data_IF_521218324175
#
_entry.id   IF_521218324175
#
_cell.length_a   1.000
_cell.length_b   1.000
_cell.length_c   1.000
_cell.angle_alpha   90.00
_cell.angle_beta   90.00
_cell.angle_gamma   90.00
#
_symmetry.space_group_name_H-M   'P 1'
#
loop_
_entity.id
_entity.type
_entity.pdbx_description
1 polymer ?
#
# COMPACT_ATOMS: atom_id res chain seq x y z
N UNK A 1 31.37 3.36 53.73
CA UNK A 1 31.84 4.05 52.74
C UNK A 1 32.22 3.48 51.45
N UNK A 2 31.12 2.29 51.29
CA UNK A 2 31.44 1.17 50.46
C UNK A 2 30.12 1.33 49.06
N UNK A 3 28.57 2.11 49.30
CA UNK A 3 27.55 1.69 48.81
C UNK A 3 27.61 2.68 47.46
N UNK A 4 28.33 4.01 47.62
CA UNK A 4 28.20 4.92 46.44
C UNK A 4 28.79 4.54 45.27
N UNK A 5 30.49 3.76 45.26
CA UNK A 5 30.68 3.98 44.18
C UNK A 5 30.17 2.51 43.55
N UNK A 6 29.59 1.31 44.08
CA UNK A 6 28.34 0.38 43.76
C UNK A 6 27.86 0.97 42.74
N UNK A 7 26.79 2.19 43.19
CA UNK A 7 25.68 2.33 42.51
C UNK A 7 26.33 3.29 41.24
N UNK A 8 27.07 3.55 41.14
CA UNK A 8 27.88 4.46 40.36
C UNK A 8 28.13 3.29 39.20
N UNK A 9 28.81 2.51 39.43
CA UNK A 9 29.29 1.56 38.29
C UNK A 9 28.31 1.14 37.83
N UNK A 10 26.95 0.54 38.42
CA UNK A 10 25.76 0.07 38.13
C UNK A 10 25.04 0.83 37.17
N UNK A 11 25.19 2.14 37.38
CA UNK A 11 24.63 2.68 36.57
C UNK A 11 25.62 3.31 35.21
N UNK A 12 26.56 2.74 35.54
CA UNK A 12 27.34 3.22 33.86
C UNK A 12 27.45 1.66 33.27
N UNK A 13 27.54 1.12 33.96
CA UNK A 13 27.00 -0.53 33.12
C UNK A 13 25.43 -0.66 32.26
N UNK A 14 24.37 0.15 33.31
CA UNK A 14 23.27 0.16 32.61
C UNK A 14 23.27 0.88 31.56
N UNK A 15 23.39 1.91 31.90
CA UNK A 15 23.60 3.17 30.71
C UNK A 15 24.42 3.02 29.21
N UNK A 16 25.57 1.87 29.21
CA UNK A 16 26.50 1.16 28.59
C UNK A 16 25.31 -0.20 27.99
N UNK A 17 24.68 -0.60 28.27
CA UNK A 17 23.91 -1.75 28.26
C UNK A 17 22.34 -1.34 27.28
N UNK A 18 22.18 -0.17 27.66
CA UNK A 18 20.73 0.61 26.95
C UNK A 18 21.26 1.35 25.76
N UNK A 19 22.41 1.74 25.47
CA UNK A 19 23.41 2.32 24.57
C UNK A 19 23.51 1.15 23.75
N UNK A 20 23.97 -0.19 24.22
CA UNK A 20 24.14 -1.22 23.19
C UNK A 20 22.85 -1.76 22.61
N UNK A 21 21.87 -1.67 23.30
CA UNK A 21 20.56 -2.59 22.99
C UNK A 21 20.07 -1.38 22.04
N UNK A 22 19.88 0.09 22.23
CA UNK A 22 18.83 0.75 21.43
C UNK A 22 20.29 1.07 19.77
N UNK A 23 21.38 0.58 20.05
CA UNK A 23 22.09 0.64 18.86
C UNK A 23 22.17 -1.27 17.78
N UNK A 24 21.45 -2.06 18.61
CA UNK A 24 21.17 -3.11 17.94
C UNK A 24 19.63 -3.13 17.52
N UNK A 25 18.59 -2.12 18.20
CA UNK A 25 17.35 -1.93 17.21
C UNK A 25 17.45 -1.10 16.24
N UNK A 26 18.24 -0.36 16.28
CA UNK A 26 18.60 0.89 15.36
C UNK A 26 19.30 0.30 13.83
N UNK A 27 19.75 -0.56 14.09
CA UNK A 27 20.66 -1.45 12.70
C UNK A 27 19.84 -1.53 11.58
N UNK A 28 18.74 -1.91 11.95
CA UNK A 28 17.79 -2.23 10.91
C UNK A 28 16.97 -1.20 10.44
N UNK A 29 16.86 -0.13 11.15
CA UNK A 29 16.09 1.16 10.36
C UNK A 29 17.17 1.83 9.26
N UNK A 30 18.07 1.96 9.48
CA UNK A 30 19.05 2.41 8.63
C UNK A 30 18.88 1.84 6.97
N UNK A 31 18.40 0.67 6.91
CA UNK A 31 18.49 0.33 5.42
C UNK A 31 17.36 -0.10 5.25
N UNK A 32 16.33 0.99 5.79
CA UNK A 32 15.08 0.77 5.62
C UNK A 32 14.29 2.00 5.22
N UNK A 33 13.73 2.46 4.18
CA UNK A 33 12.86 3.47 4.24
C UNK A 33 10.75 3.65 3.95
N UNK A 34 10.76 4.52 4.52
CA UNK A 34 9.16 4.58 4.58
C UNK A 34 8.48 4.83 3.57
N UNK A 35 7.77 4.58 2.49
CA UNK A 35 6.74 5.00 1.78
C UNK A 35 5.28 5.28 2.00
N UNK A 36 4.36 6.13 1.61
CA UNK A 36 3.44 6.58 1.31
C UNK A 36 2.72 6.56 0.14
N UNK A 37 2.24 5.58 -0.18
CA UNK A 37 1.27 5.90 -1.82
C UNK A 37 -0.43 6.61 -1.51
N UNK A 38 -0.59 7.44 -2.63
CA UNK A 38 -1.50 8.14 -1.93
C UNK A 38 -2.63 7.70 -3.66
N UNK A 39 -3.31 7.45 -4.39
CA UNK A 39 -3.92 7.92 -5.32
C UNK A 39 -6.05 7.89 -4.94
N UNK A 40 -5.77 9.01 -5.71
CA UNK A 40 -7.08 10.32 -5.92
C UNK A 40 -7.84 9.73 -6.64
N UNK A 41 -9.24 9.34 -6.92
CA UNK A 41 -9.91 9.63 -8.10
C UNK A 41 -11.62 10.26 -7.60
N UNK A 42 -12.00 10.52 -8.74
CA UNK A 42 -13.16 11.19 -8.35
C UNK A 42 -14.26 10.00 -8.51
N UNK A 43 -14.85 9.93 -7.51
CA UNK A 43 -15.24 8.52 -6.71
C UNK A 43 -16.66 7.90 -8.10
N UNK A 44 -17.04 9.15 -8.49
CA UNK A 44 -18.57 9.14 -10.04
C UNK A 44 -19.89 8.52 -8.73
N UNK A 45 -20.00 8.88 -7.95
CA UNK A 45 -21.29 9.14 -6.64
C UNK A 45 -21.66 10.12 -6.12
N UNK A 46 -22.80 9.98 -5.92
CA UNK A 46 -23.50 10.59 -4.91
C UNK A 46 -23.85 9.76 -3.79
N UNK A 47 -24.59 10.82 -2.75
CA UNK A 47 -25.45 9.81 -1.58
C UNK A 47 -26.74 9.62 -2.68
N UNK A 48 -27.74 9.04 -2.13
CA UNK A 48 -28.86 8.42 -2.52
C UNK A 48 -29.71 9.09 -1.69
N UNK A 49 -30.33 9.05 -2.06
CA UNK A 49 -31.88 9.80 -0.85
C UNK A 49 -32.84 8.97 -1.64
N UNK A 50 -34.07 8.86 -0.79
CA UNK A 50 -35.32 8.46 -0.55
C UNK A 50 -36.22 8.74 -1.98
N UNK A 51 -36.28 9.96 -2.11
CA UNK A 51 -36.85 10.61 -2.99
C UNK A 51 -36.51 10.20 -4.26
N UNK A 52 -34.85 10.08 -4.65
CA UNK A 52 -34.30 8.90 -6.09
C UNK A 52 -35.11 8.06 -6.28
N UNK A 53 -35.69 7.26 -5.16
CA UNK A 53 -36.30 6.12 -5.27
C UNK A 53 -37.66 6.15 -5.79
N UNK A 54 -38.55 7.22 -5.56
CA UNK A 54 -39.67 7.59 -5.18
C UNK A 54 -40.52 7.54 -4.14
N UNK A 55 -39.56 7.32 -3.12
CA UNK A 55 -40.45 7.72 -1.75
C UNK A 55 -40.10 8.96 -0.95
N UNK A 56 -41.35 8.75 -0.45
CA UNK A 56 -41.36 10.21 0.61
C UNK A 56 -40.76 9.99 1.83
N UNK A 57 -40.43 11.13 2.38
CA UNK A 57 -39.58 11.36 3.91
C UNK A 57 -40.27 10.35 5.30
N UNK A 58 -39.14 9.54 6.01
CA UNK A 58 -39.97 8.66 6.49
C UNK A 58 -40.54 7.36 6.49
N UNK A 59 -40.44 6.90 5.07
CA UNK A 59 -40.64 6.05 4.66
C UNK A 59 -39.71 4.75 4.65
N UNK A 60 -37.92 5.69 4.55
CA UNK A 60 -36.98 4.80 4.72
C UNK A 60 -36.72 4.43 6.32
N UNK A 61 -36.86 3.24 7.38
CA UNK A 61 -36.68 2.65 8.72
C UNK A 61 -35.23 3.18 8.22
N UNK A 62 -34.80 3.50 10.35
CA UNK A 62 -33.97 3.76 10.55
C UNK A 62 -32.33 2.93 10.19
N UNK A 63 -32.98 1.97 10.32
CA UNK A 63 -32.02 0.40 10.13
C UNK A 63 -31.35 0.17 8.59
N UNK A 64 -31.82 1.29 7.74
CA UNK A 64 -31.29 1.38 6.15
C UNK A 64 -30.47 2.60 5.61
N UNK A 65 -29.39 1.96 5.45
CA UNK A 65 -28.57 2.80 4.54
C UNK A 65 -28.49 3.09 3.34
N UNK A 66 -29.33 3.79 2.36
CA UNK A 66 -29.47 3.90 1.19
C UNK A 66 -28.36 4.14 0.12
N UNK A 67 -27.11 4.12 0.62
CA UNK A 67 -25.36 3.89 -0.26
C UNK A 67 -25.53 4.91 -1.52
N UNK A 68 -25.31 4.86 -2.12
CA UNK A 68 -25.18 6.11 -2.93
C UNK A 68 -25.10 5.50 -4.95
N UNK A 69 -25.75 7.08 -5.44
CA UNK A 69 -26.34 6.91 -6.98
C UNK A 69 -24.80 6.77 -7.62
N UNK A 70 -24.66 6.29 -8.59
CA UNK A 70 -23.80 6.31 -9.83
C UNK A 70 -24.06 7.56 -10.94
N UNK A 71 -22.65 8.19 -11.48
CA UNK A 71 -23.00 9.27 -11.68
C UNK A 71 -22.28 9.04 -13.36
N UNK A 72 -22.01 7.48 -13.39
CA UNK A 72 -21.19 7.36 -15.08
C UNK A 72 -21.26 5.41 -14.96
N UNK A 73 -21.13 5.13 -16.43
CA UNK A 73 -20.97 3.70 -16.32
C UNK A 73 -19.73 2.90 -15.10
N UNK A 74 -20.57 1.76 -14.40
CA UNK A 74 -19.42 1.55 -13.72
C UNK A 74 -17.94 0.90 -13.88
N UNK A 75 -17.89 0.62 -15.35
CA UNK A 75 -16.74 0.15 -15.45
C UNK A 75 -15.53 0.91 -15.56
N UNK A 76 -15.41 2.46 -15.72
CA UNK A 76 -14.67 3.57 -15.41
C UNK A 76 -14.63 3.50 -14.06
N UNK A 77 -15.16 3.37 -12.81
CA UNK A 77 -14.35 3.19 -11.56
C UNK A 77 -13.84 2.22 -11.61
N UNK A 78 -14.34 0.73 -11.91
CA UNK A 78 -13.46 -0.73 -11.99
C UNK A 78 -11.95 -0.54 -12.79
N UNK A 79 -12.28 -0.03 -13.74
CA UNK A 79 -10.82 0.61 -14.20
C UNK A 79 -9.85 1.31 -13.43
N UNK A 80 -10.26 2.62 -12.87
CA UNK A 80 -9.28 3.31 -11.75
C UNK A 80 -8.88 2.17 -10.80
N UNK A 81 -10.27 1.80 -10.12
CA UNK A 81 -9.67 1.01 -8.79
C UNK A 81 -8.60 -0.62 -9.07
N UNK A 82 -8.86 -0.67 -10.36
CA UNK A 82 -7.57 -1.84 -10.78
C UNK A 82 -6.63 -1.25 -10.50
N UNK A 83 -6.39 0.14 -11.71
CA UNK A 83 -5.24 0.88 -11.67
C UNK A 83 -4.11 1.26 -10.32
N UNK A 84 -5.05 1.42 -9.20
CA UNK A 84 -5.04 1.77 -7.71
C UNK A 84 -4.48 0.77 -7.34
N UNK A 85 -5.49 -0.32 -7.63
CA UNK A 85 -5.33 -1.67 -6.80
C UNK A 85 -3.72 -2.38 -7.02
N UNK A 86 -3.33 -2.57 -8.61
CA UNK A 86 -2.14 -2.87 -9.16
C UNK A 86 -0.94 -2.41 -8.00
N UNK A 87 -1.00 -1.20 -8.14
CA UNK A 87 0.34 -0.04 -7.21
C UNK A 87 0.28 -0.70 -5.94
N UNK A 88 -0.67 -0.53 -5.15
CA UNK A 88 -1.21 -1.46 -3.76
C UNK A 88 -0.59 -2.59 -3.55
N UNK A 89 -0.82 -3.62 -4.48
CA UNK A 89 -0.45 -5.40 -4.44
C UNK A 89 1.22 -5.21 -5.04
N UNK A 90 1.16 -4.46 -5.74
CA UNK A 90 2.91 -4.52 -6.26
C UNK A 90 3.83 -3.85 -4.63
N UNK A 91 3.43 -2.59 -4.44
CA UNK A 91 4.12 -2.36 -3.08
C UNK A 91 3.99 -3.32 -2.03
N UNK A 92 2.96 -3.82 -1.43
CA UNK A 92 2.97 -4.46 -1.06
C UNK A 92 3.39 -6.08 -1.09
N UNK A 93 3.91 -6.40 -2.01
CA UNK A 93 4.68 -7.46 -2.64
C UNK A 93 6.15 -6.91 -2.49
N UNK A 94 6.42 -6.18 -2.19
CA UNK A 94 8.19 -5.28 -2.36
C UNK A 94 8.42 -4.39 -1.51
N UNK A 95 7.63 -4.66 -0.23
CA UNK A 95 7.70 -3.82 1.11
C UNK A 95 7.47 -5.18 2.34
N UNK A 96 7.21 -4.12 3.70
CA UNK A 96 6.48 -4.63 4.62
C UNK A 96 5.82 -3.76 5.37
N UNK A 97 4.52 -4.15 6.13
CA UNK A 97 4.23 -3.56 6.74
C UNK A 97 4.62 -2.63 7.49
N UNK A 98 4.61 -1.38 7.88
CA UNK A 98 4.71 -0.75 9.23
C UNK A 98 3.81 -0.11 9.90
N UNK A 99 4.24 0.45 10.91
CA UNK A 99 3.26 0.73 12.22
C UNK A 99 2.00 1.75 11.86
N UNK A 100 2.36 2.35 11.01
CA UNK A 100 1.78 3.99 10.67
C UNK A 100 0.86 3.04 8.77
N UNK A 101 -0.55 3.28 9.16
CA UNK A 101 -1.12 2.97 8.27
C UNK A 101 -1.49 3.27 6.92
N UNK A 102 -0.96 2.29 5.62
CA UNK A 102 -0.79 3.12 4.60
C UNK A 102 0.32 3.03 4.23
N UNK A 103 1.39 3.63 5.47
CA UNK A 103 2.88 3.29 5.23
C UNK A 103 3.28 1.77 4.95
N UNK A 104 4.88 1.80 3.88
CA UNK A 104 5.13 0.47 3.98
C UNK A 104 6.36 1.01 4.13
N UNK A 105 7.51 -0.18 4.78
CA UNK A 105 8.98 -0.27 4.45
C UNK A 105 9.73 -0.84 3.52
N UNK A 106 10.66 -0.26 2.95
CA UNK A 106 11.18 -0.70 1.75
C UNK A 106 12.58 -0.73 2.09
N UNK A 107 13.05 -1.76 2.03
CA UNK A 107 14.97 -2.00 1.95
C UNK A 107 15.33 -0.57 0.80
N UNK A 108 16.02 -0.32 1.37
CA UNK A 108 16.90 0.92 0.17
C UNK A 108 16.88 0.54 -0.99
N UNK A 109 17.99 -0.96 -1.38
CA UNK A 109 18.17 -1.74 -2.10
C UNK A 109 17.06 -1.85 -3.35
N UNK A 110 16.06 -2.07 -3.05
CA UNK A 110 14.87 -2.36 -3.63
C UNK A 110 14.15 -0.93 -4.39
N UNK A 111 13.98 0.45 -3.51
CA UNK A 111 13.70 1.48 -3.53
C UNK A 111 13.50 1.99 -5.09
N UNK A 112 14.83 1.70 -5.84
CA UNK A 112 14.68 2.77 -7.33
C UNK A 112 13.90 1.49 -8.39
N UNK A 113 13.76 0.17 -8.09
CA UNK A 113 13.02 -0.61 -8.15
C UNK A 113 11.29 -0.18 -8.62
N UNK A 114 11.19 -0.52 -7.07
CA UNK A 114 9.83 0.14 -6.83
C UNK A 114 9.29 1.50 -7.51
N UNK A 115 10.18 2.62 -7.01
CA UNK A 115 10.14 4.22 -7.81
C UNK A 115 9.87 4.23 -9.09
N UNK A 116 10.49 3.23 -9.89
CA UNK A 116 10.21 2.89 -11.66
C UNK A 116 9.10 1.95 -11.76
N UNK A 117 8.15 1.11 -10.95
CA UNK A 117 7.15 0.80 -11.32
C UNK A 117 5.97 1.32 -11.10
N UNK A 118 6.07 1.92 -9.74
CA UNK A 118 5.30 3.04 -9.56
C UNK A 118 4.79 4.13 -10.60
N UNK A 119 5.88 4.84 -10.80
CA UNK A 119 6.14 5.94 -12.27
C UNK A 119 5.02 5.17 -13.44
N UNK A 120 5.60 3.63 -14.15
CA UNK A 120 4.87 3.21 -14.95
C UNK A 120 3.20 3.24 -14.68
N UNK A 121 3.10 2.73 -13.47
CA UNK A 121 1.71 2.74 -12.93
C UNK A 121 1.11 3.87 -12.95
N UNK A 122 1.73 5.10 -12.34
CA UNK A 122 1.22 6.34 -12.19
C UNK A 122 1.00 6.94 -13.91
N UNK A 123 1.70 7.07 -15.20
CA UNK A 123 1.56 7.17 -16.51
C UNK A 123 0.55 6.08 -17.14
N UNK A 124 0.62 5.08 -16.59
CA UNK A 124 -1.04 4.40 -16.83
C UNK A 124 -2.74 4.97 -16.35
N UNK A 125 -1.98 5.20 -14.99
CA UNK A 125 -3.33 5.94 -14.54
C UNK A 125 -3.68 6.99 -14.58
N UNK A 126 -2.65 7.97 -14.90
CA UNK A 126 -3.06 10.00 -15.77
C UNK A 126 -3.29 9.49 -16.65
N UNK A 127 -2.92 8.48 -18.09
CA UNK A 127 -3.64 8.79 -19.25
C UNK A 127 -4.84 7.88 -18.94
N UNK A 128 -5.24 7.22 -18.71
CA UNK A 128 -6.66 6.55 -18.11
C UNK A 128 -7.40 7.68 -17.81
N UNK A 129 -6.91 8.89 -16.55
CA UNK A 129 -7.63 10.10 -16.51
C UNK A 129 -8.05 11.10 -17.43
N UNK A 130 -6.66 10.86 -18.11
CA UNK A 130 -7.14 12.28 -19.51
C UNK A 130 -8.20 11.24 -20.36
N UNK A 131 -7.64 10.15 -20.67
CA UNK A 131 -8.97 9.11 -21.78
C UNK A 131 -10.78 9.86 -21.04
N UNK A 132 -10.82 9.55 -19.92
CA UNK A 132 -11.82 9.65 -18.88
C UNK A 132 -12.62 11.26 -19.05
N UNK A 133 -11.27 12.17 -18.55
CA UNK A 133 -11.91 13.96 -19.23
C UNK A 133 -12.22 13.90 -20.22
N UNK A 134 -11.74 13.31 -21.62
CA UNK A 134 -11.84 13.76 -23.12
C UNK A 134 -13.33 13.07 -22.90
N UNK A 135 -14.04 12.20 -22.78
CA UNK A 135 -15.22 11.44 -22.92
C UNK A 135 -16.49 11.85 -22.15
N UNK A 136 -15.95 12.52 -20.82
CA UNK A 136 -16.80 13.39 -20.12
C UNK A 136 -17.61 13.96 -19.98
N UNK A 137 -17.79 14.67 -20.91
CA UNK A 137 -19.25 15.28 -21.78
C UNK A 137 -20.11 14.23 -22.27
N UNK A 138 -19.71 13.54 -22.95
CA UNK A 138 -20.00 12.25 -23.98
C UNK A 138 -20.82 11.41 -22.95
N UNK A 139 -20.23 10.87 -21.57
CA UNK A 139 -20.51 10.12 -20.93
C UNK A 139 -21.74 10.67 -20.32
N UNK A 140 -21.69 12.12 -19.79
CA UNK A 140 -22.65 12.70 -19.40
C UNK A 140 -24.16 12.95 -19.72
N UNK A 141 -23.80 13.17 -21.57
CA UNK A 141 -25.05 13.13 -22.37
C UNK A 141 -25.61 12.21 -22.24
N UNK A 142 -25.11 11.12 -22.38
CA UNK A 142 -25.74 9.41 -22.80
C UNK A 142 -26.54 9.00 -21.32
N UNK A 143 -25.74 9.66 -19.67
CA UNK A 143 -26.67 9.27 -19.06
C UNK A 143 -27.36 10.30 -18.18
N UNK A 144 -27.65 11.54 -19.17
CA UNK A 144 -28.69 12.40 -19.11
C UNK A 144 -29.90 11.75 -19.88
N UNK A 145 -29.38 11.14 -21.09
CA UNK A 145 -30.74 10.75 -22.17
C UNK A 145 -31.23 9.32 -21.61
N UNK A 146 -30.59 8.24 -20.66
CA UNK A 146 -31.07 7.21 -19.80
C UNK A 146 -31.98 7.72 -18.49
N UNK A 147 -31.55 8.85 -17.89
CA UNK A 147 -31.64 9.18 -16.64
C UNK A 147 -32.51 10.34 -16.38
N UNK A 148 -33.38 10.44 -17.64
CA UNK A 148 -33.87 12.24 -17.57
C UNK A 148 -34.96 12.09 -16.32
N UNK A 149 -35.70 11.70 -15.86
CA UNK A 149 -36.81 11.03 -14.66
C UNK A 149 -36.17 11.46 -13.52
N UNK A 150 -34.88 11.52 -13.04
CA UNK A 150 -34.10 11.83 -12.10
C UNK A 150 -32.88 13.06 -12.17
N UNK A 151 -32.72 13.92 -13.70
CA UNK A 151 -31.47 14.04 -13.81
C UNK A 151 -31.24 15.56 -13.24
N UNK A 152 -32.31 16.16 -12.76
CA UNK A 152 -32.55 17.07 -12.46
C UNK A 152 -31.75 16.73 -10.88
N UNK A 153 -31.61 15.77 -9.97
CA UNK A 153 -31.39 15.42 -8.73
C UNK A 153 -29.66 15.10 -9.04
N UNK A 154 -29.08 14.63 -10.53
CA UNK A 154 -28.01 13.73 -10.63
C UNK A 154 -26.84 15.20 -10.80
N UNK A 155 -27.93 16.11 -11.48
CA UNK A 155 -27.05 17.04 -12.49
C UNK A 155 -26.04 18.07 -11.50
N UNK A 156 -26.52 18.77 -10.40
CA UNK A 156 -25.72 18.83 -9.08
C UNK A 156 -24.35 18.49 -8.49
N UNK A 157 -24.30 17.19 -8.57
CA UNK A 157 -23.42 16.26 -8.49
C UNK A 157 -22.13 16.17 -9.60
N UNK A 158 -22.42 16.64 -10.56
CA UNK A 158 -21.32 16.30 -11.64
C UNK A 158 -20.52 17.62 -11.78
N UNK A 159 -19.11 17.35 -11.32
CA UNK A 159 -18.16 18.52 -11.44
C UNK A 159 -18.21 19.06 -12.60
N UNK A 160 -17.34 20.66 -12.61
CA UNK A 160 -17.02 21.18 -13.55
C UNK A 160 -15.83 20.49 -14.41
N UNK A 161 -16.00 20.45 -15.83
CA UNK A 161 -14.99 19.58 -16.76
C UNK A 161 -13.12 20.48 -16.04
N UNK A 162 -13.27 21.47 -16.29
CA UNK A 162 -11.88 22.65 -15.65
C UNK A 162 -11.40 21.74 -14.78
N UNK A 163 -12.41 21.51 -13.44
CA UNK A 163 -11.75 21.20 -12.30
C UNK A 163 -12.52 19.02 -12.40
N UNK A 164 -12.17 18.85 -13.40
CA UNK A 164 -12.70 17.17 -12.77
C UNK A 164 -11.41 16.25 -12.89
N UNK A 165 -10.71 16.96 -14.06
CA UNK A 165 -9.00 15.96 -13.56
C UNK A 165 -8.06 16.40 -12.50
N UNK A 166 -8.58 17.63 -12.34
CA UNK A 166 -7.57 17.19 -10.84
C UNK A 166 -8.40 16.82 -9.43
N UNK A 167 -8.93 15.99 -9.62
CA UNK A 167 -9.65 14.99 -8.79
C UNK A 167 -8.97 13.56 -9.03
N UNK A 168 -8.22 13.42 -10.00
CA UNK A 168 -7.44 12.47 -10.41
C UNK A 168 -6.08 12.56 -10.28
N UNK A 169 -5.55 11.71 -9.02
CA UNK A 169 -3.92 11.99 -8.63
C UNK A 169 -3.21 10.79 -8.31
N UNK A 170 -1.94 10.63 -8.93
CA UNK A 170 -1.25 9.64 -8.16
C UNK A 170 -0.19 10.38 -8.00
N UNK A 171 0.57 9.96 -6.32
CA UNK A 171 1.60 10.33 -5.62
C UNK A 171 1.85 9.70 -4.73
N UNK A 172 3.60 9.85 -4.49
CA UNK A 172 3.61 8.82 -3.23
C UNK A 172 4.94 9.62 -2.55
N UNK A 173 5.02 9.37 -1.39
CA UNK A 173 6.23 10.58 -0.29
C UNK A 173 7.32 8.98 -0.16
N UNK A 174 8.35 9.28 -0.12
CA UNK A 174 9.40 8.59 0.47
C UNK A 174 9.58 9.61 1.82
N UNK A 175 10.27 8.66 3.03
CA UNK A 175 10.49 8.83 4.36
C UNK A 175 11.83 8.53 4.59
N UNK A 176 12.91 8.82 5.39
CA UNK A 176 14.14 7.99 6.19
C UNK A 176 12.90 7.87 7.60
N UNK A 177 14.15 6.42 7.59
CA UNK A 177 13.01 5.82 9.19
C UNK A 177 14.80 6.61 9.95
N UNK A 178 13.96 7.77 10.55
CA UNK A 178 15.53 7.98 11.53
C UNK A 178 14.49 7.75 13.24
N UNK A 179 15.21 7.09 13.81
CA UNK A 179 14.52 7.38 15.33
C UNK A 179 14.50 8.75 15.30
N UNK A 180 13.56 8.76 16.48
CA UNK A 180 13.96 10.07 16.84
C UNK A 180 14.50 10.88 18.15
N UNK A 181 15.11 12.00 17.93
CA UNK A 181 16.00 12.42 18.74
C UNK A 181 15.40 13.51 19.86
N UNK A 182 15.30 13.61 21.00
CA UNK A 182 15.65 14.83 22.02
C UNK A 182 16.58 15.82 21.90
N UNK A 183 16.12 16.84 21.75
CA UNK A 183 17.19 18.01 21.77
C UNK A 183 17.80 18.32 22.71
N UNK A 184 19.07 18.43 23.40
CA UNK A 184 20.00 18.46 24.36
C UNK A 184 19.42 20.10 25.05
N UNK A 185 19.20 20.00 26.26
CA UNK A 185 18.58 20.96 26.93
C UNK A 185 16.74 21.22 26.99
N UNK A 186 16.16 20.14 26.15
CA UNK A 186 14.80 20.01 26.24
C UNK A 186 14.08 20.04 27.71
N UNK A 187 12.53 21.00 27.70
CA UNK A 187 12.02 20.33 28.95
C UNK A 187 12.00 18.91 29.41
N UNK A 188 11.91 18.56 30.75
CA UNK A 188 11.64 17.50 31.37
C UNK A 188 10.44 16.46 30.96
N UNK A 189 9.11 17.50 30.78
CA UNK A 189 8.08 17.05 30.65
C UNK A 189 7.80 16.37 28.93
N UNK A 190 8.69 17.24 27.85
CA UNK A 190 9.04 16.64 26.58
C UNK A 190 9.76 15.60 26.58
N UNK A 191 10.87 15.34 27.31
CA UNK A 191 11.45 14.12 27.56
C UNK A 191 10.70 13.06 27.56
N UNK A 192 9.48 13.22 28.61
CA UNK A 192 9.06 12.39 29.21
C UNK A 192 8.47 11.33 28.06
N UNK A 193 7.40 12.61 27.48
CA UNK A 193 6.73 12.23 26.59
C UNK A 193 7.34 11.80 25.43
N UNK A 194 8.66 11.92 24.61
CA UNK A 194 9.35 11.28 23.75
C UNK A 194 9.79 9.94 24.31
N UNK A 195 10.19 9.94 25.83
CA UNK A 195 10.65 8.59 26.04
C UNK A 195 9.43 7.61 25.45
N UNK A 196 7.80 8.00 26.05
CA UNK A 196 6.82 7.42 26.25
C UNK A 196 6.45 6.85 24.50
N UNK A 197 6.77 8.15 24.04
CA UNK A 197 6.47 7.77 22.49
C UNK A 197 7.73 6.84 21.57
N UNK A 198 8.73 6.72 21.96
CA UNK A 198 9.77 5.49 21.94
C UNK A 198 9.47 4.23 22.17
N UNK A 199 8.75 4.39 23.34
CA UNK A 199 8.30 3.03 23.57
C UNK A 199 7.26 2.41 23.16
N UNK A 200 6.09 3.30 23.21
CA UNK A 200 5.02 2.56 22.05
C UNK A 200 5.13 2.26 20.78
N UNK A 201 6.20 3.26 19.95
CA UNK A 201 6.71 2.71 19.11
C UNK A 201 7.33 1.50 19.00
N UNK A 202 8.24 1.52 19.21
CA UNK A 202 9.19 0.29 19.61
C UNK A 202 8.17 -0.91 19.97
N UNK A 203 7.27 -1.16 20.91
CA UNK A 203 6.12 -1.99 21.29
C UNK A 203 5.18 -2.35 19.98
N UNK A 204 4.85 -1.16 19.33
CA UNK A 204 3.93 -1.68 17.90
C UNK A 204 5.09 -2.40 16.63
N UNK A 205 6.33 -2.08 16.67
CA UNK A 205 7.35 -2.37 15.98
C UNK A 205 7.56 -3.70 15.97
N UNK A 206 7.35 -4.51 17.56
CA UNK A 206 8.18 -5.45 17.80
C UNK A 206 6.90 -6.10 17.30
N UNK A 207 5.38 -6.19 17.34
CA UNK A 207 4.32 -6.45 16.90
C UNK A 207 4.09 -6.98 15.71
N UNK A 208 4.94 -5.72 14.84
CA UNK A 208 4.05 -5.56 13.63
C UNK A 208 5.13 -6.94 13.12
N UNK A 209 6.80 -6.60 13.60
CA UNK A 209 7.94 -7.93 13.57
C UNK A 209 7.15 -9.20 13.43
N UNK A 210 6.65 -9.44 14.44
CA UNK A 210 5.85 -10.76 14.82
C UNK A 210 4.47 -10.97 13.59
N UNK A 211 3.97 -10.36 13.20
CA UNK A 211 2.98 -10.61 12.56
C UNK A 211 3.76 -10.99 10.75
N UNK A 212 4.64 -10.06 10.38
CA UNK A 212 5.23 -10.02 9.07
C UNK A 212 5.89 -11.42 9.15
N UNK A 213 6.33 -11.99 10.33
CA UNK A 213 7.32 -13.50 10.21
C UNK A 213 6.05 -14.45 10.16
N UNK A 214 4.86 -13.90 10.80
CA UNK A 214 3.55 -15.04 10.91
C UNK A 214 3.11 -15.00 9.67
N UNK A 215 3.23 -13.97 8.39
CA UNK A 215 2.20 -13.28 7.26
C UNK A 215 3.26 -14.67 6.47
N UNK A 216 4.80 -14.49 6.80
CA UNK A 216 5.84 -14.92 5.79
C UNK A 216 5.84 -16.39 5.91
N UNK A 217 5.57 -16.90 6.94
CA UNK A 217 5.55 -18.56 7.43
C UNK A 217 4.30 -18.86 6.84
N UNK A 218 2.98 -18.50 6.65
CA UNK A 218 1.82 -18.90 6.50
C UNK A 218 2.25 -18.56 4.25
N UNK A 219 2.99 -17.50 3.72
CA UNK A 219 3.32 -17.92 2.69
C UNK A 219 4.15 -18.77 2.12
N UNK A 220 5.25 -19.27 3.07
CA UNK A 220 5.36 -20.46 2.30
C UNK A 220 4.75 -21.77 2.70
N UNK A 221 4.00 -21.92 3.73
CA UNK A 221 3.27 -23.04 4.04
C UNK A 221 2.40 -22.86 2.42
N UNK A 222 2.02 -21.83 1.97
CA UNK A 222 0.96 -22.01 0.94
C UNK A 222 1.74 -22.46 -0.57
N UNK A 223 2.76 -21.85 -0.85
CA UNK A 223 3.48 -22.26 -1.65
C UNK A 223 4.10 -23.72 -1.25
N UNK A 224 4.60 -24.37 -0.38
CA UNK A 224 5.16 -25.57 -0.36
C UNK A 224 3.62 -27.01 -0.38
N UNK A 225 2.77 -25.70 -0.25
CA UNK A 225 1.69 -26.96 -0.84
C UNK A 225 1.05 -26.89 -1.64
N UNK A 226 0.82 -25.72 -2.53
CA UNK A 226 0.75 -25.72 -4.06
C UNK A 226 1.92 -26.46 -4.33
N UNK A 227 3.06 -26.39 -4.74
CA UNK A 227 3.85 -27.01 -4.90
C UNK A 227 3.93 -28.81 -5.07
N UNK A 228 3.68 -29.22 -3.39
CA UNK A 228 3.09 -30.49 -3.14
C UNK A 228 1.86 -30.89 -4.03
N UNK A 229 0.88 -30.01 -4.12
CA UNK A 229 -0.48 -30.35 -5.13
C UNK A 229 0.20 -30.81 -6.26
N UNK A 230 0.71 -30.15 -6.68
CA UNK A 230 1.21 -30.20 -8.57
C UNK A 230 2.21 -31.28 -8.80
N UNK A 231 3.07 -31.68 -7.42
CA UNK A 231 3.70 -33.23 -7.78
C UNK A 231 2.88 -33.86 -7.54
N UNK A 232 1.82 -34.14 -6.77
CA UNK A 232 0.79 -35.63 -6.75
C UNK A 232 0.15 -35.48 -7.86
N UNK A 233 -0.19 -34.21 -8.72
CA UNK A 233 -1.10 -34.37 -9.57
C UNK A 233 -0.28 -34.73 -11.13
N UNK A 234 0.93 -34.82 -10.87
CA UNK A 234 2.12 -35.12 -12.06
C UNK A 234 2.07 -33.83 -13.29
N UNK A 235 2.11 -32.43 -12.71
CA UNK A 235 1.88 -31.56 -13.48
C UNK A 235 3.51 -30.78 -13.30
N UNK A 236 4.18 -31.48 -13.22
CA UNK A 236 5.43 -31.03 -13.43
C UNK A 236 6.20 -31.50 -14.91
N UNK A 237 6.28 -30.54 -16.13
CA UNK A 237 7.44 -30.93 -17.17
C UNK A 237 7.96 -30.21 -16.76
N UNK A 238 9.32 -31.19 -16.45
CA UNK A 238 10.84 -31.02 -17.13
C UNK A 238 11.37 -30.30 -17.78
N UNK A 239 11.24 -29.17 -18.31
CA UNK A 239 11.97 -29.09 -19.02
C UNK A 239 13.04 -28.99 -19.90
N UNK A 240 12.27 -30.30 -21.11
CA UNK A 240 13.68 -30.51 -21.55
C UNK A 240 14.38 -29.50 -22.29
N UNK A 241 15.91 -29.46 -22.03
CA UNK A 241 16.91 -28.90 -22.48
C UNK A 241 17.52 -29.97 -24.18
N UNK A 242 16.86 -29.08 -25.19
CA UNK A 242 17.52 -29.72 -26.40
C UNK A 242 18.82 -29.80 -26.20
N UNK A 243 19.63 -30.68 -25.87
CA UNK A 243 21.36 -30.46 -26.21
C UNK A 243 21.12 -31.05 -27.92
N UNK A 244 21.96 -29.80 -28.25
CA UNK A 244 22.21 -30.10 -29.57
C UNK A 244 23.25 -30.78 -29.82
N UNK A 245 23.26 -32.16 -30.75
CA UNK A 245 23.55 -33.44 -31.19
C UNK A 245 24.79 -32.29 -31.89
N UNK A 246 26.08 -32.71 -31.24
CA UNK A 246 27.29 -32.63 -31.96
C UNK A 246 27.65 -33.69 -33.02
N UNK A 247 27.72 -33.81 -34.67
CA UNK A 247 28.43 -34.58 -35.35
C UNK A 247 29.16 -35.43 -35.01
N UNK A 248 28.96 -36.98 -35.18
CA UNK A 248 29.35 -38.10 -34.90
C UNK A 248 30.75 -38.18 -35.33
N UNK A 249 31.57 -39.31 -34.88
CA UNK A 249 33.39 -39.03 -35.11
C UNK A 249 32.81 -40.11 -36.80
N UNK A 250 34.38 -39.17 -37.45
CA UNK A 250 34.77 -39.72 -38.67
C UNK A 250 35.97 -40.86 -38.74
N UNK A 251 35.34 -42.05 -38.83
CA UNK A 251 35.93 -43.10 -38.67
C UNK A 251 36.69 -43.95 -40.09
N UNK A 252 38.33 -43.91 -40.47
CA UNK A 252 39.23 -43.59 -41.18
C UNK A 252 39.40 -44.86 -42.55
N UNK A 253 39.53 -44.49 -43.09
CA UNK A 253 40.24 -44.65 -44.21
C UNK A 253 40.39 -46.18 -44.86
N UNK A 254 39.72 -46.62 -46.51
CA UNK A 254 40.10 -46.86 -47.93
C UNK A 254 39.54 -46.55 -48.39
#
# INVERSE_FOLDING_TARGET
>A
MVPALFFARRRQVMAKQAKKAAKASSVHFEEMVAIQLAVRSWPGQAKLSAEDLGLTYGQVREIFYLGNKKLYPQEWRRCFNQLSGKARTYLNDHSYPFVVEYVRAIPKRNLAKVVERLEELRAEYLAKADEFVDHYDTIRAEWKEKYQDIWDRLAPHYPPRDRLRRRFDFFWSVFELKGAEVKEGSAPEIIAAYEQAKADLQERYQEMVEESVMYLRKKVLEVVTNLSSRLKDGRIQSGHHQESKAPGPISPAA
#
